data_IF_065385917420
#
_entry.id   IF_065385917420
#
_cell.length_a   1.000
_cell.length_b   1.000
_cell.length_c   1.000
_cell.angle_alpha   90.00
_cell.angle_beta   90.00
_cell.angle_gamma   90.00
#
_symmetry.space_group_name_H-M   'P 1'
#
loop_
_entity.id
_entity.type
_entity.pdbx_description
1 polymer ?
#
# COMPACT_ATOMS: atom_id res chain seq x y z
N UNK A 1 4.93 -8.28 12.45
CA UNK A 1 5.24 -8.42 10.96
C UNK A 1 3.94 -9.60 10.37
N UNK A 2 2.92 -8.25 9.81
CA UNK A 2 1.94 -9.23 8.93
C UNK A 2 2.56 -9.60 7.82
N UNK A 3 2.56 -11.41 7.65
CA UNK A 3 2.89 -11.65 5.85
C UNK A 3 1.94 -11.65 5.35
N UNK A 4 1.83 -10.45 4.10
CA UNK A 4 0.44 -9.81 3.27
C UNK A 4 0.85 -11.21 2.10
N UNK A 5 -0.39 -11.70 1.98
CA UNK A 5 -0.20 -12.83 0.44
C UNK A 5 -0.26 -11.75 -0.67
N UNK A 6 0.87 -12.04 -1.79
CA UNK A 6 0.59 -11.58 -3.41
C UNK A 6 -0.48 -12.12 -3.72
N UNK A 7 -1.42 -11.47 -4.68
CA UNK A 7 -2.59 -11.13 -5.10
C UNK A 7 -2.20 -10.56 -6.79
N UNK A 8 -2.93 -12.00 -7.84
CA UNK A 8 -3.47 -10.99 -8.81
C UNK A 8 -4.21 -10.59 -9.05
N UNK A 9 -4.43 -9.22 -9.55
CA UNK A 9 -5.61 -8.25 -9.76
C UNK A 9 -5.92 -8.09 -11.24
N UNK A 10 -5.07 -8.07 -11.98
CA UNK A 10 -5.61 -8.64 -13.64
C UNK A 10 -4.46 -9.02 -13.84
N UNK A 11 -4.48 -8.92 -16.09
CA UNK A 11 -3.30 -9.44 -16.36
C UNK A 11 -2.04 -9.04 -16.29
N UNK A 12 -1.83 -7.92 -16.16
CA UNK A 12 -0.61 -6.90 -15.76
C UNK A 12 -0.10 -6.73 -14.88
N UNK A 13 -0.82 -6.60 -13.75
CA UNK A 13 -0.76 -6.36 -12.22
C UNK A 13 -0.82 -7.18 -11.12
N UNK A 14 -0.44 -7.32 -9.96
CA UNK A 14 -0.55 -7.98 -8.88
C UNK A 14 -0.25 -6.98 -7.64
N UNK A 15 -0.90 -7.27 -6.94
CA UNK A 15 -1.17 -6.24 -5.87
C UNK A 15 -0.70 -7.38 -4.28
N UNK A 16 -0.32 -6.17 -2.76
CA UNK A 16 -0.24 -6.70 -1.79
C UNK A 16 -1.16 -5.96 -0.68
N UNK A 17 -2.15 -6.87 0.44
CA UNK A 17 -2.84 -6.13 0.90
C UNK A 17 -2.09 -5.60 2.17
N UNK A 18 -2.08 -4.28 2.44
CA UNK A 18 -1.95 -3.61 3.88
C UNK A 18 -2.78 -3.83 5.26
N UNK A 19 -2.60 -4.14 5.64
CA UNK A 19 -3.48 -3.79 7.11
C UNK A 19 -3.96 -2.36 7.29
N UNK A 20 -5.51 -2.53 7.65
CA UNK A 20 -6.25 -1.44 7.54
C UNK A 20 -5.99 -0.52 8.78
N UNK A 21 -5.67 -1.17 9.92
CA UNK A 21 -5.07 -0.65 10.84
C UNK A 21 -3.87 0.44 11.01
N UNK A 22 -3.03 -0.67 10.02
CA UNK A 22 -1.48 0.68 9.68
C UNK A 22 -1.87 1.66 9.43
N UNK A 23 -3.01 1.30 7.92
CA UNK A 23 -2.94 2.55 6.89
C UNK A 23 -4.47 4.08 7.45
N UNK A 24 -5.10 3.51 9.29
CA UNK A 24 -5.56 4.07 9.58
C UNK A 24 -4.62 5.37 10.47
N UNK A 25 -3.65 4.43 11.43
CA UNK A 25 -3.11 5.26 11.95
C UNK A 25 -2.18 6.24 11.33
N UNK A 26 -1.76 6.26 9.85
CA UNK A 26 -1.36 6.96 8.73
C UNK A 26 -1.95 8.07 8.53
N UNK A 27 -3.69 8.18 8.82
CA UNK A 27 -4.75 8.87 8.12
C UNK A 27 -4.94 8.82 6.43
N UNK A 28 -4.58 7.76 5.70
CA UNK A 28 -4.90 6.95 4.62
C UNK A 28 -6.58 6.66 4.22
N UNK A 29 -6.65 6.05 5.19
CA UNK A 29 -8.03 5.40 5.43
C UNK A 29 -9.24 5.88 6.72
N UNK A 30 -10.46 6.13 6.16
CA UNK A 30 -11.14 6.42 7.55
C UNK A 30 -11.19 5.49 8.40
N UNK A 31 -12.42 5.83 9.38
CA UNK A 31 -12.71 5.06 10.90
C UNK A 31 -13.72 3.92 9.98
N UNK A 32 -14.37 4.04 8.74
CA UNK A 32 -15.16 3.01 7.86
C UNK A 32 -14.44 1.88 7.41
N UNK A 33 -13.08 2.01 7.48
CA UNK A 33 -11.86 1.92 6.50
C UNK A 33 -11.54 1.83 5.08
N UNK A 34 -12.51 2.46 4.46
CA UNK A 34 -12.54 3.42 3.06
C UNK A 34 -11.13 4.35 2.80
N UNK A 35 -10.56 4.42 1.64
CA UNK A 35 -9.52 5.64 1.35
C UNK A 35 -10.46 6.23 0.89
N UNK A 36 -9.63 7.59 1.52
CA UNK A 36 -10.28 9.00 1.90
C UNK A 36 -9.26 10.02 0.97
N UNK A 37 -9.45 10.38 0.10
CA UNK A 37 -8.91 11.25 -0.93
C UNK A 37 -7.95 10.80 -1.84
N UNK A 38 -7.25 11.66 -1.88
CA UNK A 38 -5.88 10.95 -3.36
C UNK A 38 -4.66 10.77 -2.08
N UNK A 39 -4.20 9.61 -2.46
CA UNK A 39 -3.00 9.42 -1.75
C UNK A 39 -2.05 8.39 -2.92
N UNK A 40 -0.81 9.27 -2.84
CA UNK A 40 0.09 8.54 -3.60
C UNK A 40 1.65 7.49 -2.93
N UNK A 41 1.61 6.22 -3.51
CA UNK A 41 2.85 5.56 -2.88
C UNK A 41 3.74 5.60 -3.75
N UNK A 42 5.12 6.00 -3.51
CA UNK A 42 6.14 5.42 -4.38
C UNK A 42 6.33 4.29 -4.19
N UNK A 43 6.82 3.44 -4.80
CA UNK A 43 7.72 1.97 -4.78
C UNK A 43 8.49 1.95 -5.31
N UNK A 44 9.45 1.32 -4.60
CA UNK A 44 10.86 0.86 -5.17
C UNK A 44 11.66 -0.44 -4.83
N UNK A 45 11.66 -0.87 -5.88
CA UNK A 45 12.66 -2.19 -5.53
C UNK A 45 14.12 -1.99 -4.94
N UNK A 46 14.59 -2.40 -3.98
CA UNK A 46 15.69 -2.10 -3.59
C UNK A 46 16.81 -3.30 -3.65
N UNK A 47 16.35 -4.49 -3.96
CA UNK A 47 17.35 -5.59 -4.28
C UNK A 47 16.84 -7.16 -3.26
N UNK A 48 17.56 -8.35 -3.83
CA UNK A 48 17.06 -9.47 -2.92
C UNK A 48 15.12 -9.37 -2.61
N UNK A 49 14.52 -8.86 -3.25
CA UNK A 49 13.03 -9.43 -3.32
C UNK A 49 12.64 -8.21 -2.33
N UNK A 50 13.22 -7.13 -1.91
CA UNK A 50 12.83 -6.37 -1.27
C UNK A 50 12.44 -4.97 -2.13
N UNK A 51 11.15 -4.41 -1.36
CA UNK A 51 10.34 -3.26 -1.55
C UNK A 51 10.48 -2.81 -0.98
N UNK A 52 10.70 -1.32 -1.29
CA UNK A 52 10.51 0.16 0.04
C UNK A 52 9.02 0.85 -0.53
N UNK A 53 7.90 1.20 0.04
CA UNK A 53 6.91 2.01 -0.13
C UNK A 53 7.02 3.12 0.50
N UNK A 54 6.96 4.08 0.03
CA UNK A 54 6.73 5.83 1.04
C UNK A 54 5.71 6.84 0.60
N UNK A 55 5.01 7.30 1.17
CA UNK A 55 3.54 8.05 1.15
C UNK A 55 4.57 9.33 0.51
N UNK A 56 3.74 9.71 -0.61
CA UNK A 56 3.99 10.97 -1.22
C UNK A 56 2.68 12.41 -1.46
N UNK A 57 3.18 13.40 -0.89
CA UNK A 57 2.44 14.78 -0.60
C UNK A 57 2.00 15.39 -2.38
N UNK A 58 1.67 14.99 -3.23
CA UNK A 58 1.43 14.89 -4.43
C UNK A 58 2.43 14.66 -5.27
N UNK A 59 2.53 15.01 -6.82
CA UNK A 59 3.48 14.88 -7.96
C UNK A 59 3.31 16.45 -8.74
#
# INVERSE_FOLDING_TARGET
>A
MALNKLRQLDRDSAGITLPKGDLQVEGLVDENGDVDGEHYLHVRHVGDGEWTLELVEEL
#
